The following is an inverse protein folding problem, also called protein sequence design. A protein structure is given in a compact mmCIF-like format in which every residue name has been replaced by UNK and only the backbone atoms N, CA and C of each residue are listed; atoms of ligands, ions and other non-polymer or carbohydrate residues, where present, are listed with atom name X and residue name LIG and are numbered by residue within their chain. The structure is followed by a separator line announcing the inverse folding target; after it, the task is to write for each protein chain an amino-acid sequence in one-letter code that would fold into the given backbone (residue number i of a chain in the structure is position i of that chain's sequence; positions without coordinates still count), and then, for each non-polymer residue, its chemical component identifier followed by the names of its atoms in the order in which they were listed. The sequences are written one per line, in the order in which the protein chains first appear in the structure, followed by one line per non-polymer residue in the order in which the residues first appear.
data_IF_318482983365
#
_entry.id   IF_318482983365
#
_cell.length_a   1.000
_cell.length_b   1.000
_cell.length_c   1.000
_cell.angle_alpha   90.00
_cell.angle_beta   90.00
_cell.angle_gamma   90.00
#
_symmetry.space_group_name_H-M   'P 1'
#
loop_
_entity.id
_entity.type
_entity.pdbx_description
1 polymer ?
#
# COMPACT_ATOMS: atom_id res chain seq x y z
N UNK A 1 10.11 14.05 6.84
CA UNK A 1 10.70 13.15 6.16
C UNK A 1 9.83 11.99 5.70
N UNK A 2 10.40 11.73 4.55
CA UNK A 2 9.59 10.09 3.79
C UNK A 2 9.60 9.15 4.36
N UNK A 3 9.01 8.16 5.38
CA UNK A 3 9.47 7.45 5.90
C UNK A 3 10.25 6.62 5.71
N UNK A 4 11.77 6.71 5.76
CA UNK A 4 13.02 5.65 5.71
C UNK A 4 12.47 4.52 4.89
N UNK A 5 12.79 3.64 3.95
CA UNK A 5 12.63 2.35 3.36
C UNK A 5 12.58 1.72 4.57
N UNK A 6 11.73 0.41 4.06
CA UNK A 6 11.57 -0.47 5.80
C UNK A 6 12.65 -1.37 5.32
N UNK A 7 13.87 -2.29 5.96
CA UNK A 7 14.55 -3.18 5.95
C UNK A 7 12.93 -4.57 6.11
N UNK A 8 13.10 -5.24 5.06
CA UNK A 8 12.74 -6.76 5.16
C UNK A 8 12.96 -7.73 4.22
N UNK A 9 11.96 -8.67 4.45
CA UNK A 9 12.17 -9.59 3.28
C UNK A 9 11.94 -8.82 1.78
N UNK A 10 12.84 -9.21 0.71
CA UNK A 10 12.54 -8.40 -0.47
C UNK A 10 12.28 -9.87 -1.71
N UNK A 11 11.07 -9.01 -2.29
CA UNK A 11 9.97 -9.93 -3.02
C UNK A 11 11.17 -10.23 -3.94
N UNK A 12 11.08 -11.32 -4.45
CA UNK A 12 11.38 -12.23 -5.76
C UNK A 12 11.08 -11.73 -6.66
N UNK A 13 11.26 -11.63 -7.95
CA UNK A 13 11.10 -11.73 -9.15
C UNK A 13 9.37 -12.20 -9.76
N UNK A 14 9.44 -13.58 -9.07
CA UNK A 14 8.24 -14.64 -8.90
C UNK A 14 7.26 -14.41 -8.13
N UNK A 15 7.46 -13.94 -7.52
CA UNK A 15 6.31 -12.94 -6.38
C UNK A 15 6.07 -11.60 -7.18
N UNK A 16 6.54 -11.05 -7.44
CA UNK A 16 6.27 -10.03 -8.84
C UNK A 16 5.63 -10.35 -9.37
N UNK A 17 5.76 -11.16 -10.43
CA UNK A 17 4.99 -11.94 -11.70
C UNK A 17 3.68 -12.71 -10.86
N UNK A 18 3.81 -13.31 -9.77
CA UNK A 18 2.49 -13.83 -9.09
C UNK A 18 1.32 -12.10 -8.97
N UNK A 19 1.68 -11.51 -7.94
CA UNK A 19 1.06 -10.26 -7.48
C UNK A 19 0.67 -9.49 -9.06
N UNK A 20 1.69 -9.63 -10.06
CA UNK A 20 0.80 -9.07 -11.30
C UNK A 20 -0.44 -9.80 -11.75
N UNK A 21 0.03 -10.94 -11.86
CA UNK A 21 -1.18 -11.94 -12.23
C UNK A 21 -2.54 -11.64 -11.74
N UNK A 22 -2.42 -11.62 -10.18
CA UNK A 22 -3.82 -11.37 -9.07
C UNK A 22 -4.31 -10.45 -9.32
N UNK A 23 -3.73 -8.92 -9.42
CA UNK A 23 -4.20 -7.61 -9.80
C UNK A 23 -4.58 -7.56 -10.98
N UNK A 24 -3.97 -8.06 -12.14
CA UNK A 24 -4.67 -7.69 -13.70
C UNK A 24 -5.94 -8.53 -13.48
N UNK A 25 -6.50 -9.53 -12.89
CA UNK A 25 -7.86 -10.19 -12.59
C UNK A 25 -8.72 -9.29 -12.26
N UNK A 26 -8.13 -8.05 -11.41
CA UNK A 26 -9.33 -6.93 -10.72
C UNK A 26 -9.20 -5.84 -11.14
N UNK A 27 -8.43 -5.52 -12.49
CA UNK A 27 -8.13 -4.51 -13.54
C UNK A 27 -7.18 -3.32 -12.78
N UNK A 28 -5.76 -3.84 -11.96
CA UNK A 28 -5.13 -3.30 -11.23
C UNK A 28 -3.73 -3.81 -11.79
N UNK A 29 -3.00 -2.49 -12.43
CA UNK A 29 -1.80 -2.16 -13.05
C UNK A 29 -0.67 -2.87 -11.93
N UNK A 30 0.02 -3.53 -11.99
CA UNK A 30 1.35 -3.02 -11.10
C UNK A 30 2.58 -2.47 -12.02
N UNK A 31 2.51 -1.66 -11.57
CA UNK A 31 4.23 -0.40 -12.02
C UNK A 31 5.29 -0.85 -10.68
N UNK A 32 5.98 -0.98 -11.47
CA UNK A 32 7.94 -1.51 -10.63
C UNK A 32 8.49 -0.39 -10.93
N UNK A 33 9.01 -0.09 -9.68
CA UNK A 33 10.85 0.76 -10.08
C UNK A 33 10.21 2.20 -10.51
N UNK A 34 8.99 2.98 -10.23
CA UNK A 34 8.03 4.14 -10.88
C UNK A 34 9.23 5.25 -9.79
N UNK A 35 9.80 6.18 -9.96
CA UNK A 35 10.07 7.47 -10.02
C UNK A 35 9.19 8.48 -10.07
N UNK A 36 9.22 9.58 -9.14
CA UNK A 36 8.75 10.90 -9.52
C UNK A 36 9.35 11.82 -10.18
N UNK A 37 9.23 13.03 -10.43
CA UNK A 37 9.43 14.12 -10.99
C UNK A 37 10.93 14.49 -10.18
N UNK A 38 11.40 14.40 -9.13
CA UNK A 38 12.47 14.52 -8.38
C UNK A 38 13.60 13.13 -8.14
N UNK A 39 13.20 12.02 -9.06
CA UNK A 39 13.55 10.76 -8.86
C UNK A 39 13.33 10.13 -7.44
N UNK A 40 12.58 10.53 -6.93
CA UNK A 40 12.44 9.60 -5.47
C UNK A 40 11.43 8.23 -5.86
N UNK A 41 11.64 7.20 -4.90
CA UNK A 41 10.51 5.87 -5.53
C UNK A 41 9.23 6.44 -5.05
N UNK A 42 8.56 6.16 -5.57
CA UNK A 42 6.98 5.94 -5.71
C UNK A 42 6.51 5.00 -4.90
N UNK A 43 5.48 4.57 -3.79
CA UNK A 43 5.13 3.51 -3.23
C UNK A 43 3.42 3.65 -3.08
N UNK A 44 2.74 3.07 -3.54
CA UNK A 44 1.40 3.82 -3.51
C UNK A 44 0.08 3.18 -4.55
N UNK A 45 -1.11 2.85 -4.00
CA UNK A 45 -2.29 2.27 -4.75
C UNK A 45 -3.04 3.56 -4.43
N UNK A 46 -3.69 3.63 -6.32
CA UNK A 46 -3.99 4.58 -7.29
C UNK A 46 -5.11 4.28 -7.73
N UNK A 47 -6.61 4.35 -7.08
CA UNK A 47 -7.73 3.96 -8.32
C UNK A 47 -8.01 5.18 -9.08
N UNK A 48 -8.90 4.98 -10.63
CA UNK A 48 -9.67 6.09 -10.95
C UNK A 48 -10.81 5.58 -11.10
N UNK A 49 -11.44 6.86 -11.74
CA UNK A 49 -12.73 7.04 -12.02
C UNK A 49 -13.60 5.99 -12.74
N UNK A 50 -12.54 5.19 -13.87
CA UNK A 50 -12.94 3.76 -14.55
C UNK A 50 -13.01 2.70 -13.62
N UNK A 51 -13.07 2.28 -12.76
CA UNK A 51 -12.97 1.10 -12.02
C UNK A 51 -11.27 0.46 -11.72
N UNK A 52 -10.47 1.21 -12.30
CA UNK A 52 -9.37 0.69 -12.68
C UNK A 52 -8.26 1.27 -11.81
N UNK A 53 -7.65 0.91 -10.96
CA UNK A 53 -6.22 1.07 -10.40
C UNK A 53 -5.07 0.73 -10.95
N UNK A 54 -3.77 1.77 -10.28
CA UNK A 54 -2.38 1.29 -10.36
C UNK A 54 -1.68 0.92 -8.90
N UNK A 55 -0.96 0.24 -8.72
CA UNK A 55 -0.16 -0.34 -7.91
C UNK A 55 1.06 0.07 -7.84
N UNK A 56 1.93 0.67 -7.93
CA UNK A 56 2.95 1.09 -7.70
C UNK A 56 4.53 1.16 -6.25
N UNK A 57 5.34 -0.39 -6.86
CA UNK A 57 6.11 -0.84 -5.34
C UNK A 57 7.42 -0.56 -6.46
N UNK A 58 8.66 -0.24 -5.56
CA UNK A 58 9.96 -0.04 -5.96
C UNK A 58 10.92 -1.42 -6.83
N UNK A 59 11.63 -1.52 -7.28
CA UNK A 59 12.17 -3.06 -7.90
C UNK A 59 12.53 -3.92 -6.98
N UNK A 60 13.27 -3.78 -5.58
CA UNK A 60 13.41 -3.73 -4.75
C UNK A 60 12.46 -3.67 -3.28
N UNK A 61 11.18 -3.52 -3.42
CA UNK A 61 9.97 -3.97 -3.08
C UNK A 61 10.53 -4.98 -1.34
N UNK A 62 9.90 -4.48 0.09
CA UNK A 62 9.68 -5.63 0.90
C UNK A 62 8.35 -6.44 0.78
N UNK A 63 8.31 -6.88 1.13
CA UNK A 63 7.12 -8.28 2.05
C UNK A 63 5.76 -6.99 2.52
N UNK A 64 6.73 -6.13 3.75
CA UNK A 64 6.00 -4.87 4.38
C UNK A 64 5.13 -3.74 3.42
N UNK A 65 6.18 -3.52 2.32
CA UNK A 65 5.45 -2.76 1.21
C UNK A 65 4.41 -2.78 -0.07
N UNK A 66 4.92 -4.68 0.03
CA UNK A 66 3.60 -5.52 -0.87
C UNK A 66 2.71 -4.79 -0.02
N UNK A 67 2.41 -5.26 1.14
CA UNK A 67 1.14 -6.23 1.94
C UNK A 67 0.15 -4.50 2.35
N UNK A 68 1.13 -3.54 3.00
CA UNK A 68 0.77 -2.15 2.55
C UNK A 68 -0.22 -2.09 1.44
N UNK A 69 0.40 -1.77 0.26
CA UNK A 69 -0.49 -1.17 -0.85
C UNK A 69 -1.63 -2.65 -1.16
N UNK A 70 -1.09 -3.47 -0.54
CA UNK A 70 -2.34 -4.81 -0.98
C UNK A 70 -3.54 -3.80 -0.40
N UNK A 71 -3.54 -3.72 1.26
CA UNK A 71 -4.11 -3.71 2.29
C UNK A 71 -5.24 -2.29 1.49
N UNK A 72 -4.37 -1.18 0.76
CA UNK A 72 -5.17 -0.15 0.00
C UNK A 72 -6.26 -0.59 -0.95
N UNK A 73 -5.88 -1.83 -1.71
CA UNK A 73 -6.38 -2.42 -2.50
C UNK A 73 -7.57 -3.26 -2.06
N UNK A 74 -7.26 -3.68 -1.24
CA UNK A 74 -8.37 -4.74 -0.46
C UNK A 74 -9.58 -3.50 0.35
N UNK A 75 -9.13 -2.97 1.05
CA UNK A 75 -9.60 -1.43 0.91
C UNK A 75 -10.69 -0.98 0.08
N UNK A 76 -9.97 -0.64 -0.99
CA UNK A 76 -10.98 -0.39 -2.12
C UNK A 76 -12.25 -1.17 -2.88
N UNK A 77 -11.54 -2.45 -2.58
CA UNK A 77 -12.27 -3.40 -2.95
C UNK A 77 -13.68 -3.65 -2.08
N UNK A 78 -13.20 -3.60 -1.23
CA UNK A 78 -14.32 -3.45 0.11
C UNK A 78 -15.87 -2.75 -0.08
N UNK A 79 -15.27 -1.60 -0.77
CA UNK A 79 -15.89 -0.35 -1.12
C UNK A 79 -16.47 -0.51 -2.08
N UNK A 80 -16.89 -2.00 -3.05
CA UNK A 80 -17.32 -2.19 -4.20
C UNK A 80 -16.37 -1.75 -5.68
N UNK A 81 -15.12 -1.31 -5.64
CA UNK A 81 -14.32 -0.93 -6.56
C UNK A 81 -14.61 0.54 -6.88
N UNK A 82 -15.10 1.39 -6.06
CA UNK A 82 -15.81 2.82 -5.94
C UNK A 82 -15.08 4.12 -5.77
N UNK A 83 -14.75 4.76 -6.88
CA UNK A 83 -13.92 5.92 -6.98
C UNK A 83 -14.46 6.48 -5.82
N UNK A 84 -15.91 7.56 -5.99
CA UNK A 84 -16.42 8.24 -5.69
C UNK A 84 -16.42 7.98 -3.89
N UNK A 85 -16.86 6.20 -3.44
CA UNK A 85 -16.66 6.28 -2.10
C UNK A 85 -15.02 6.76 -1.57
N UNK A 86 -14.14 6.47 -2.30
CA UNK A 86 -12.82 5.96 -2.24
C UNK A 86 -12.29 7.43 -2.00
N UNK A 87 -12.77 8.39 -2.87
CA UNK A 87 -11.98 9.91 -2.22
C UNK A 87 -12.86 10.39 -1.55
N UNK A 88 -13.70 9.84 -0.74
CA UNK A 88 -14.19 10.84 0.48
C UNK A 88 -13.35 10.06 1.85
N UNK A 89 -12.62 9.24 1.72
CA UNK A 89 -11.91 8.75 2.74
C UNK A 89 -10.54 10.00 2.88
N UNK A 90 -10.43 10.30 4.08
CA UNK A 90 -9.90 10.40 4.84
C UNK A 90 -8.07 9.97 4.24
N UNK A 91 -6.52 10.41 4.86
CA UNK A 91 -5.57 9.76 4.29
C UNK A 91 -5.56 8.67 5.74
N UNK A 92 -6.04 9.46 6.90
CA UNK A 92 -5.97 8.56 8.36
C UNK A 92 -6.95 7.33 8.15
N UNK A 93 -8.24 7.40 7.56
CA UNK A 93 -9.21 6.64 7.86
C UNK A 93 -8.22 5.48 6.61
N UNK A 94 -7.73 5.39 5.19
CA UNK A 94 -7.19 4.53 4.55
C UNK A 94 -6.20 3.92 5.53
N UNK A 95 -5.14 4.41 6.02
CA UNK A 95 -4.28 4.13 6.94
C UNK A 95 -4.83 3.29 8.10
N UNK A 96 -5.93 3.66 8.53
CA UNK A 96 -5.88 3.07 9.71
C UNK A 96 -6.35 1.46 9.32
N UNK A 97 -7.43 1.92 8.43
CA UNK A 97 -7.94 0.49 7.54
C UNK A 97 -7.19 -0.15 7.30
N UNK A 98 -6.07 -0.04 6.99
CA UNK A 98 -4.59 -1.16 6.24
C UNK A 98 -4.07 -1.34 7.59
N UNK A 99 -4.18 -0.96 8.36
CA UNK A 99 -3.55 -1.43 9.63
C UNK A 99 -4.29 -2.33 10.58
N UNK A 100 -5.29 -2.10 10.46
CA UNK A 100 -6.34 -3.05 10.79
C UNK A 100 -6.40 -4.69 10.29
N UNK A 101 -6.71 -4.38 8.68
CA UNK A 101 -6.36 -5.58 7.95
C UNK A 101 -5.28 -6.21 8.26
N UNK A 102 -3.82 -5.52 8.00
CA UNK A 102 -2.59 -6.44 8.23
C UNK A 102 -3.04 -6.73 9.36
N UNK A 103 -3.12 -6.32 10.77
CA UNK A 103 -3.62 -6.82 12.09
C UNK A 103 -4.46 -8.08 11.77
N UNK A 104 -5.73 -8.27 11.15
CA UNK A 104 -6.33 -9.88 11.37
C UNK A 104 -5.55 -10.34 9.94
N UNK A 105 -5.13 -10.02 9.13
CA UNK A 105 -4.58 -10.88 8.08
C UNK A 105 -3.26 -11.54 8.08
N UNK A 106 -2.37 -10.75 8.79
CA UNK A 106 -0.71 -10.33 8.02
C UNK A 106 0.08 -10.69 9.77
N UNK A 107 -0.38 -9.95 10.42
CA UNK A 107 0.00 -9.69 11.58
C UNK A 107 1.29 -10.04 12.17
N UNK A 108 1.35 -11.82 11.99
CA UNK A 108 2.21 -12.69 12.52
C UNK A 108 3.02 -13.46 11.65
N UNK A 109 2.83 -13.07 10.01
CA UNK A 109 3.47 -13.22 9.14
C UNK A 109 4.66 -12.31 8.76
N UNK A 110 4.38 -10.90 9.43
CA UNK A 110 5.49 -10.13 9.26
C UNK A 110 6.43 -9.68 10.58
N UNK A 111 7.67 -9.46 10.34
CA UNK A 111 8.69 -8.95 11.76
C UNK A 111 8.16 -7.91 12.74
N UNK A 112 8.40 -7.85 13.53
CA UNK A 112 8.08 -7.04 14.49
C UNK A 112 8.74 -5.32 13.76
N UNK A 113 9.73 -5.33 13.23
CA UNK A 113 10.32 -4.33 12.62
C UNK A 113 9.14 -3.68 11.60
N UNK A 114 8.49 -4.51 10.92
CA UNK A 114 7.64 -3.85 9.75
C UNK A 114 5.90 -3.90 10.77
N UNK A 115 5.98 -4.41 11.79
CA UNK A 115 4.85 -4.08 12.71
C UNK A 115 5.09 -2.40 13.11
N UNK A 116 6.28 -2.01 13.23
CA UNK A 116 6.84 -0.86 13.84
C UNK A 116 6.45 0.34 12.85
N UNK A 117 6.52 -0.05 11.45
CA UNK A 117 6.69 0.55 10.04
C UNK A 117 5.34 0.86 9.83
N UNK A 118 4.38 -0.46 9.89
CA UNK A 118 2.97 -0.34 10.37
C UNK A 118 2.23 0.86 10.99
N UNK A 119 2.72 0.79 12.25
CA UNK A 119 2.04 1.87 13.49
C UNK A 119 2.37 3.15 12.84
N UNK A 120 3.71 3.04 12.61
CA UNK A 120 4.51 4.55 12.18
C UNK A 120 4.04 5.18 11.23
N UNK A 121 3.21 4.37 10.12
CA UNK A 121 2.58 5.33 8.84
C UNK A 121 1.00 5.91 9.23
N UNK A 122 0.76 5.63 9.99
CA UNK A 122 -0.55 5.62 10.61
C UNK A 122 -0.13 6.91 11.55
N UNK A 123 0.87 6.91 12.32
CA UNK A 123 1.06 7.58 13.30
C UNK A 123 1.72 9.49 12.56
N UNK A 124 2.16 8.55 11.19
CA UNK A 124 2.30 9.60 10.66
C UNK A 124 0.83 10.82 9.83
N UNK A 125 0.36 9.74 9.15
CA UNK A 125 -0.69 10.74 8.25
C UNK A 125 -1.62 11.58 9.82
N UNK A 126 -1.66 10.71 11.07
CA UNK A 126 -2.18 11.75 12.23
C UNK A 126 -1.43 12.80 12.68
N UNK A 127 -0.33 13.05 12.33
CA UNK A 127 0.66 14.20 12.53
C UNK A 127 0.66 14.78 11.23
N UNK A 128 0.18 14.45 10.30
CA UNK A 128 0.05 15.80 8.98
C UNK A 128 -1.74 16.54 9.11
N UNK A 129 -2.35 15.65 9.52
CA UNK A 129 -4.05 16.13 10.31
C UNK A 129 -3.78 17.04 11.45
N UNK A 130 -3.14 16.67 12.34
CA UNK A 130 -2.65 17.57 13.62
C UNK A 130 -3.61 17.05 14.98
N UNK A 131 -3.66 15.32 14.31
CA UNK A 131 -4.44 14.65 15.40
C UNK A 131 -3.39 14.09 16.62
N UNK A 132 -2.21 14.69 16.43
CA UNK A 132 -1.22 13.81 17.20
C UNK A 132 -0.05 14.99 17.66
#
# INVERSE_FOLDING_TARGET
MQGGRVTGTRLTSAEFDALRSVLSNDDVWLSVGKLDANGNVVIKFRPNERGKAELHLPTNATSYEKLHELGHFEHWKSLGKNYNEWIKLSQVDRERWVLDWMRSNHWNSISSAERKNAIEQLLHALREVGEL
#
